data_IF_445129659532
#
_entry.id   IF_445129659532
#
_cell.length_a   1.000
_cell.length_b   1.000
_cell.length_c   1.000
_cell.angle_alpha   90.00
_cell.angle_beta   90.00
_cell.angle_gamma   90.00
#
_symmetry.space_group_name_H-M   'P 1'
#
loop_
_entity.id
_entity.type
_entity.pdbx_description
1 polymer ?
#
# COMPACT_ATOMS: atom_id res chain seq x y z
N UNK A 1 -4.32 -24.45 15.51
CA UNK A 1 -4.42 -22.49 16.08
C UNK A 1 -5.82 -22.21 15.78
N UNK A 2 -6.67 -21.84 16.25
CA UNK A 2 -7.73 -20.81 15.92
C UNK A 2 -7.11 -19.86 16.21
N UNK A 3 -7.25 -18.49 14.58
CA UNK A 3 -6.93 -17.27 15.10
C UNK A 3 -8.19 -16.51 14.78
N UNK A 4 -8.55 -15.84 16.07
CA UNK A 4 -9.34 -14.86 16.19
C UNK A 4 -9.70 -13.61 14.96
N UNK A 5 -10.67 -13.48 14.34
CA UNK A 5 -10.93 -12.55 13.49
C UNK A 5 -11.25 -11.43 14.49
N UNK A 6 -10.38 -10.36 14.59
CA UNK A 6 -10.54 -8.85 14.86
C UNK A 6 -11.29 -7.70 13.71
N UNK A 7 -12.52 -7.38 14.03
CA UNK A 7 -13.08 -6.34 13.57
C UNK A 7 -11.99 -4.90 13.69
N UNK A 8 -12.14 -3.95 12.66
CA UNK A 8 -11.22 -2.77 12.17
C UNK A 8 -12.08 -1.87 12.45
N UNK A 9 -11.47 -1.21 13.76
CA UNK A 9 -12.54 0.00 13.91
C UNK A 9 -12.83 1.14 12.56
N UNK A 10 -14.60 1.78 13.22
CA UNK A 10 -14.69 2.64 11.93
C UNK A 10 -14.38 3.57 11.41
N UNK A 11 -13.39 4.38 12.12
CA UNK A 11 -12.58 5.58 12.07
C UNK A 11 -11.36 4.76 11.17
N UNK A 12 -10.29 3.93 11.41
CA UNK A 12 -9.46 3.06 10.76
C UNK A 12 -10.04 2.73 9.01
N UNK A 13 -11.08 2.66 9.13
CA UNK A 13 -11.33 1.76 7.70
C UNK A 13 -11.56 2.51 6.56
N UNK A 14 -11.99 4.12 7.40
CA UNK A 14 -12.19 5.43 6.65
C UNK A 14 -10.92 5.87 6.02
N UNK A 15 -9.87 5.62 6.46
CA UNK A 15 -8.66 6.38 6.22
C UNK A 15 -8.03 5.90 4.91
N UNK A 16 -7.98 6.74 4.10
CA UNK A 16 -6.97 7.13 2.07
C UNK A 16 -5.98 7.32 2.48
N UNK A 17 -4.80 7.11 1.38
CA UNK A 17 -3.91 7.60 1.48
C UNK A 17 -3.78 7.63 0.11
N UNK A 18 -4.01 9.09 -1.09
CA UNK A 18 -3.51 9.49 -1.76
C UNK A 18 -2.42 8.63 -2.75
N UNK A 19 -1.43 9.18 -1.97
CA UNK A 19 0.24 9.16 -2.51
C UNK A 19 0.37 7.35 -2.04
N UNK A 20 -0.34 6.89 -1.68
CA UNK A 20 0.26 5.14 -1.68
C UNK A 20 -0.47 4.13 -2.47
N UNK A 21 -1.34 4.82 -2.77
CA UNK A 21 -2.15 4.22 -3.73
C UNK A 21 -2.29 3.82 -5.09
N UNK A 22 -0.81 4.30 -5.46
CA UNK A 22 0.36 3.69 -6.62
C UNK A 22 0.95 2.71 -6.08
N UNK A 23 1.30 2.15 -4.94
CA UNK A 23 2.26 1.58 -4.39
C UNK A 23 1.90 0.20 -4.63
N UNK A 24 0.73 -0.04 -4.98
CA UNK A 24 0.39 -1.48 -4.68
C UNK A 24 0.58 -1.79 -6.18
N UNK A 25 0.15 -1.07 -7.39
CA UNK A 25 0.29 -1.84 -8.84
C UNK A 25 1.78 -1.42 -9.69
N UNK A 26 2.44 -0.39 -8.59
CA UNK A 26 4.01 -0.27 -9.01
C UNK A 26 4.74 -2.19 -8.59
N UNK A 27 3.87 -2.59 -7.32
CA UNK A 27 4.92 -3.59 -7.07
C UNK A 27 4.17 -4.50 -7.77
N UNK A 28 2.85 -5.05 -8.40
CA UNK A 28 3.22 -5.54 -8.80
C UNK A 28 4.02 -5.77 -10.81
N UNK A 29 4.10 -4.58 -11.30
CA UNK A 29 4.83 -4.92 -12.43
C UNK A 29 6.32 -4.62 -12.07
N UNK A 30 6.85 -4.99 -10.99
CA UNK A 30 8.25 -4.81 -10.73
C UNK A 30 8.28 -6.09 -10.14
N UNK A 31 7.12 -6.91 -9.45
CA UNK A 31 7.80 -8.61 -9.89
C UNK A 31 7.35 -9.34 -10.92
N UNK A 32 7.14 -8.38 -12.26
CA UNK A 32 6.93 -9.10 -13.49
C UNK A 32 8.21 -8.53 -13.75
N UNK A 33 9.15 -8.13 -13.29
CA UNK A 33 10.57 -7.25 -13.80
C UNK A 33 10.55 -6.08 -14.42
N UNK A 34 9.26 -5.35 -14.56
CA UNK A 34 9.37 -3.81 -14.68
C UNK A 34 10.64 -3.05 -13.65
N UNK A 35 11.62 -2.28 -14.39
CA UNK A 35 11.76 -1.21 -13.77
C UNK A 35 11.07 -0.26 -13.30
N UNK A 36 10.70 0.43 -11.89
CA UNK A 36 10.15 1.69 -11.65
C UNK A 36 10.52 2.59 -11.19
N UNK A 37 10.34 3.79 -11.80
CA UNK A 37 11.01 5.28 -11.31
C UNK A 37 10.11 5.78 -10.04
N UNK A 38 10.06 5.82 -8.83
CA UNK A 38 9.02 6.59 -8.04
C UNK A 38 9.22 7.71 -7.59
N UNK A 39 8.51 8.86 -7.98
CA UNK A 39 8.60 10.06 -7.85
C UNK A 39 7.09 10.25 -7.06
N UNK A 40 6.68 10.06 -6.83
CA UNK A 40 4.96 9.41 -5.88
C UNK A 40 5.01 10.11 -4.71
N UNK A 41 6.79 9.57 -3.91
CA UNK A 41 6.63 9.94 -2.41
C UNK A 41 8.19 11.03 -2.47
N UNK A 42 8.21 11.57 -1.83
CA UNK A 42 8.80 12.57 -1.14
C UNK A 42 9.92 12.63 -0.33
N UNK A 43 10.03 11.48 0.16
CA UNK A 43 10.63 11.08 1.05
C UNK A 43 12.34 11.48 1.20
N UNK A 44 13.39 11.73 1.62
CA UNK A 44 14.58 11.46 1.40
C UNK A 44 15.56 10.45 1.95
N UNK A 45 15.01 9.58 2.61
CA UNK A 45 15.43 8.95 3.67
C UNK A 45 15.45 7.19 3.32
#
# INVERSE_FOLDING_TARGET
MVVEEVEVAARAAAIEYAIRDVVVPAVVLEKQGHDIIRLNIGDPL
#
